data_IF_985499916606
#
_entry.id   IF_985499916606
#
_cell.length_a   1.000
_cell.length_b   1.000
_cell.length_c   1.000
_cell.angle_alpha   90.00
_cell.angle_beta   90.00
_cell.angle_gamma   90.00
#
_symmetry.space_group_name_H-M   'P 1'
#
loop_
_entity.id
_entity.type
_entity.pdbx_description
1 polymer ?
#
# COMPACT_ATOMS: atom_id res chain seq x y z
N UNK A 1 7.63 -7.85 -10.63
CA UNK A 1 6.76 -8.85 -11.04
C UNK A 1 8.03 -9.47 -11.99
N UNK A 2 7.51 -10.69 -12.06
CA UNK A 2 8.48 -11.48 -12.63
C UNK A 2 8.17 -12.01 -14.13
N UNK A 3 8.51 -11.60 -15.50
CA UNK A 3 7.77 -11.66 -16.64
C UNK A 3 8.54 -12.78 -16.97
N UNK A 4 8.39 -14.18 -16.99
CA UNK A 4 9.00 -15.23 -18.08
C UNK A 4 8.81 -15.36 -19.07
N UNK A 5 9.83 -15.82 -19.64
CA UNK A 5 10.39 -15.78 -21.19
C UNK A 5 9.75 -17.66 -21.14
N UNK A 6 9.00 -18.21 -22.21
CA UNK A 6 8.15 -19.46 -22.40
C UNK A 6 9.35 -20.42 -23.27
N UNK A 7 9.85 -19.46 -24.41
CA UNK A 7 11.39 -19.67 -24.97
C UNK A 7 12.29 -19.94 -24.47
N UNK A 8 12.89 -19.61 -23.49
CA UNK A 8 13.82 -19.91 -22.71
C UNK A 8 13.63 -21.06 -21.86
N UNK A 9 12.27 -20.99 -20.83
CA UNK A 9 12.09 -22.46 -19.96
C UNK A 9 11.92 -23.02 -20.65
N UNK A 10 11.82 -23.30 -22.03
CA UNK A 10 11.67 -24.40 -22.93
C UNK A 10 13.14 -24.77 -23.33
N UNK A 11 14.12 -24.20 -23.37
CA UNK A 11 15.48 -24.21 -23.71
C UNK A 11 16.31 -25.32 -23.01
N UNK A 12 15.87 -24.64 -21.47
CA UNK A 12 16.32 -25.42 -20.49
C UNK A 12 15.77 -26.14 -19.76
N UNK A 13 14.31 -26.52 -20.15
CA UNK A 13 13.56 -28.01 -19.54
C UNK A 13 13.21 -27.24 -17.98
N UNK A 14 13.21 -25.89 -18.01
CA UNK A 14 13.02 -25.65 -16.43
C UNK A 14 11.43 -25.12 -16.33
N UNK A 15 10.22 -25.72 -15.69
CA UNK A 15 9.11 -25.39 -15.49
C UNK A 15 8.65 -24.52 -14.88
N UNK A 16 7.48 -24.19 -14.91
CA UNK A 16 6.89 -22.73 -14.30
C UNK A 16 6.93 -22.79 -12.43
N UNK A 17 6.84 -24.22 -12.54
CA UNK A 17 6.42 -24.72 -10.72
C UNK A 17 7.94 -24.45 -10.19
N UNK A 18 9.17 -24.76 -11.12
CA UNK A 18 10.04 -25.22 -10.31
C UNK A 18 11.17 -23.28 -10.11
N UNK A 19 10.63 -22.27 -11.41
CA UNK A 19 11.08 -21.09 -10.82
C UNK A 19 10.01 -20.73 -9.60
N UNK A 20 8.72 -21.07 -9.33
CA UNK A 20 8.36 -19.92 -8.26
C UNK A 20 9.12 -20.86 -7.03
N UNK A 21 9.07 -22.63 -6.95
CA UNK A 21 9.49 -23.04 -5.77
C UNK A 21 10.83 -22.09 -4.85
N UNK A 22 11.63 -21.70 -6.29
CA UNK A 22 12.93 -21.32 -6.27
C UNK A 22 13.07 -19.93 -5.66
N UNK A 23 11.81 -19.30 -6.14
CA UNK A 23 11.52 -18.08 -5.62
C UNK A 23 11.08 -18.04 -3.95
N UNK A 24 10.11 -18.73 -3.95
CA UNK A 24 9.57 -18.73 -2.16
C UNK A 24 10.88 -19.36 -1.73
N UNK A 25 11.42 -20.26 -1.82
CA UNK A 25 12.72 -20.97 -0.76
C UNK A 25 13.79 -19.82 -0.51
N UNK A 26 14.10 -18.77 -1.46
CA UNK A 26 15.17 -17.78 -1.13
C UNK A 26 14.60 -16.44 -0.89
N UNK A 27 13.72 -16.22 -1.32
CA UNK A 27 12.48 -14.78 -0.92
C UNK A 27 12.18 -15.06 0.53
N UNK A 28 12.11 -16.34 1.19
CA UNK A 28 11.45 -16.50 2.66
C UNK A 28 11.92 -15.43 3.54
N UNK A 29 11.26 -15.47 4.61
CA UNK A 29 11.48 -15.48 5.91
C UNK A 29 11.95 -16.27 6.88
N UNK A 30 12.94 -16.60 6.99
CA UNK A 30 13.42 -17.97 8.37
C UNK A 30 13.58 -17.31 9.79
N UNK A 31 12.78 -17.86 10.59
CA UNK A 31 13.42 -17.44 12.14
C UNK A 31 14.46 -18.17 12.58
N UNK A 32 15.48 -17.81 12.60
CA UNK A 32 16.92 -18.02 12.98
C UNK A 32 17.16 -18.57 14.25
N UNK A 33 16.05 -17.95 14.93
CA UNK A 33 16.87 -19.11 16.35
C UNK A 33 17.94 -17.77 17.05
N UNK A 34 17.83 -18.50 18.09
CA UNK A 34 18.58 -17.95 18.95
C UNK A 34 20.22 -18.94 19.76
N UNK A 35 21.74 -18.62 19.60
CA UNK A 35 22.43 -19.49 20.50
C UNK A 35 22.53 -19.02 21.70
N UNK A 36 22.51 -20.73 22.57
CA UNK A 36 22.60 -20.67 23.93
C UNK A 36 21.01 -20.25 24.80
N UNK A 37 19.55 -19.75 24.04
CA UNK A 37 18.10 -20.35 24.51
C UNK A 37 17.99 -21.45 25.43
N UNK A 38 17.35 -21.45 25.92
CA UNK A 38 16.76 -22.71 27.23
C UNK A 38 15.94 -24.02 25.80
N UNK A 39 16.12 -25.00 25.97
CA UNK A 39 17.06 -25.90 27.06
C UNK A 39 18.27 -25.85 26.38
N UNK A 40 19.64 -25.09 27.55
CA UNK A 40 20.65 -24.94 27.23
C UNK A 40 21.36 -25.57 28.33
N UNK A 41 22.84 -26.57 27.70
CA UNK A 41 23.33 -27.10 28.81
C UNK A 41 23.86 -26.56 30.04
N UNK A 42 23.97 -26.77 31.25
CA UNK A 42 24.89 -26.27 32.37
C UNK A 42 26.33 -25.58 31.84
N UNK A 43 26.31 -24.62 32.49
CA UNK A 43 27.37 -23.59 32.50
C UNK A 43 27.29 -22.65 30.93
N UNK A 44 25.94 -22.66 30.29
CA UNK A 44 25.77 -21.93 29.29
C UNK A 44 25.46 -20.28 30.12
N UNK A 45 26.58 -19.60 29.65
CA UNK A 45 26.44 -18.04 30.40
C UNK A 45 26.37 -16.98 29.18
N UNK A 46 25.93 -17.24 27.74
CA UNK A 46 25.53 -16.22 26.82
C UNK A 46 24.45 -16.54 26.19
N UNK A 47 23.41 -15.95 25.71
CA UNK A 47 22.61 -16.06 24.67
C UNK A 47 22.75 -15.00 23.65
N UNK A 48 22.70 -15.59 22.06
CA UNK A 48 23.35 -14.89 21.28
C UNK A 48 22.07 -14.95 19.84
N UNK A 49 21.48 -14.01 19.78
CA UNK A 49 20.45 -13.60 18.74
C UNK A 49 20.71 -14.35 17.33
N UNK A 50 20.54 -15.09 16.51
CA UNK A 50 21.20 -15.19 15.41
C UNK A 50 20.01 -14.05 14.30
N UNK A 51 20.82 -13.62 13.37
CA UNK A 51 20.19 -12.64 12.47
C UNK A 51 20.91 -12.78 11.25
N UNK A 52 19.83 -13.24 10.46
CA UNK A 52 19.81 -13.66 9.14
C UNK A 52 19.64 -12.27 8.04
N UNK A 53 20.43 -12.74 6.55
CA UNK A 53 20.27 -11.90 5.94
C UNK A 53 18.82 -11.13 5.61
N UNK A 54 18.73 -9.98 5.25
CA UNK A 54 17.49 -8.98 4.76
C UNK A 54 16.77 -9.44 4.02
N UNK A 55 15.29 -9.53 3.92
CA UNK A 55 14.55 -10.10 2.98
C UNK A 55 15.24 -9.87 1.58
N UNK A 56 14.60 -10.10 0.27
CA UNK A 56 15.65 -9.94 -1.15
C UNK A 56 14.08 -8.71 -1.36
N UNK A 57 14.69 -7.70 -1.99
CA UNK A 57 13.82 -6.14 -1.66
C UNK A 57 13.58 -5.34 -3.36
N UNK A 58 15.20 -5.87 -3.77
CA UNK A 58 15.42 -4.98 -5.39
C UNK A 58 14.75 -6.42 -6.24
N UNK A 59 14.89 -5.74 -7.66
CA UNK A 59 14.67 -6.48 -8.97
C UNK A 59 15.93 -7.17 -9.07
N UNK A 60 17.34 -6.27 -9.13
CA UNK A 60 18.47 -7.02 -8.81
C UNK A 60 18.69 -8.33 -8.23
N UNK A 61 18.44 -8.17 -7.03
CA UNK A 61 18.59 -9.58 -6.10
C UNK A 61 17.24 -10.25 -6.86
N UNK A 62 16.17 -10.37 -6.60
CA UNK A 62 15.51 -11.08 -7.26
C UNK A 62 15.86 -12.27 -8.61
N UNK A 63 16.17 -10.97 -9.30
CA UNK A 63 17.22 -11.65 -10.75
C UNK A 63 18.29 -12.64 -9.94
N UNK A 64 18.67 -12.30 -9.52
CA UNK A 64 20.31 -13.32 -8.72
C UNK A 64 19.70 -14.50 -8.40
N UNK A 65 18.32 -14.80 -8.17
CA UNK A 65 18.00 -16.04 -7.42
C UNK A 65 18.18 -17.21 -8.06
N UNK A 66 19.13 -18.18 -7.68
CA UNK A 66 19.39 -19.36 -8.61
C UNK A 66 18.03 -20.65 -8.56
N UNK A 67 17.64 -20.91 -9.59
CA UNK A 67 16.94 -21.61 -10.20
C UNK A 67 17.17 -22.88 -10.22
N UNK A 68 17.90 -23.40 -11.26
CA UNK A 68 18.55 -24.57 -11.15
C UNK A 68 20.23 -24.65 -11.29
N UNK A 69 20.93 -25.51 -11.05
CA UNK A 69 22.31 -25.65 -10.76
C UNK A 69 22.39 -26.80 -12.50
N UNK A 70 23.32 -26.99 -13.24
CA UNK A 70 23.91 -27.96 -14.29
C UNK A 70 24.45 -29.00 -13.77
N UNK A 71 24.41 -30.01 -14.29
CA UNK A 71 25.73 -30.96 -13.79
C UNK A 71 26.93 -30.84 -13.89
N UNK A 72 27.66 -29.58 -15.05
CA UNK A 72 28.60 -28.73 -15.12
C UNK A 72 28.98 -27.64 -14.20
N UNK A 73 27.90 -27.64 -13.42
CA UNK A 73 28.16 -26.27 -12.24
C UNK A 73 27.52 -25.19 -12.41
N UNK A 74 27.04 -24.71 -13.89
CA UNK A 74 26.48 -23.81 -14.46
C UNK A 74 25.05 -23.51 -13.56
N UNK A 75 25.29 -21.96 -13.22
CA UNK A 75 23.89 -21.52 -12.41
C UNK A 75 22.87 -20.98 -13.43
N UNK A 76 21.65 -21.15 -13.32
CA UNK A 76 20.82 -20.60 -14.27
C UNK A 76 20.17 -19.68 -13.26
N UNK A 77 19.82 -18.32 -13.09
CA UNK A 77 19.24 -17.26 -12.63
C UNK A 77 18.12 -17.11 -12.87
N UNK A 78 16.98 -16.49 -12.02
CA UNK A 78 15.95 -16.07 -12.31
C UNK A 78 16.18 -14.84 -13.44
N UNK A 79 17.07 -14.03 -13.70
CA UNK A 79 17.00 -12.85 -14.54
C UNK A 79 17.46 -13.73 -16.01
N UNK A 80 17.83 -14.89 -15.76
CA UNK A 80 18.51 -15.52 -17.41
C UNK A 80 17.13 -16.15 -17.89
N UNK A 81 16.06 -16.27 -17.06
CA UNK A 81 14.73 -17.14 -17.48
C UNK A 81 13.36 -16.13 -17.95
N UNK A 82 13.27 -14.88 -16.90
CA UNK A 82 12.64 -13.83 -16.86
C UNK A 82 13.36 -12.28 -17.10
N UNK A 83 12.35 -11.42 -17.30
CA UNK A 83 12.37 -9.77 -17.16
C UNK A 83 11.89 -9.80 -15.65
N UNK A 84 12.32 -8.77 -14.81
CA UNK A 84 12.21 -8.33 -13.18
C UNK A 84 12.35 -7.35 -13.16
N UNK A 85 11.07 -6.97 -12.72
CA UNK A 85 11.00 -5.29 -12.42
C UNK A 85 10.50 -4.77 -11.50
N UNK A 86 10.29 -3.77 -10.97
CA UNK A 86 9.53 -3.24 -10.49
C UNK A 86 8.17 -2.84 -11.19
N UNK A 87 6.61 -3.09 -11.01
CA UNK A 87 5.85 -2.53 -11.43
C UNK A 87 4.32 -3.03 -10.77
N UNK A 88 3.39 -2.40 -11.28
CA UNK A 88 2.36 -2.38 -10.81
C UNK A 88 1.56 -3.96 -10.36
N UNK A 89 0.82 -3.87 -8.92
CA UNK A 89 0.48 -5.47 -8.63
C UNK A 89 -0.79 -5.60 -8.87
N UNK A 90 -1.39 -4.92 -10.08
CA UNK A 90 -2.59 -5.17 -10.67
C UNK A 90 -2.57 -4.16 -12.10
N UNK A 91 -2.83 -4.39 -12.92
CA UNK A 91 -3.20 -3.40 -14.60
C UNK A 91 -4.52 -3.06 -14.90
N UNK A 92 -5.22 -3.66 -14.03
CA UNK A 92 -6.73 -3.81 -14.59
C UNK A 92 -7.49 -2.64 -14.27
N UNK A 93 -6.72 -1.32 -13.39
CA UNK A 93 -7.61 -0.07 -13.06
C UNK A 93 -6.25 0.84 -13.42
N UNK A 94 -6.93 1.86 -14.28
CA UNK A 94 -6.06 3.30 -14.58
C UNK A 94 -6.77 4.09 -14.27
N UNK A 95 -6.27 5.21 -13.50
CA UNK A 95 -6.99 6.69 -12.92
C UNK A 95 -6.66 7.31 -13.51
N UNK A 96 -7.14 8.50 -14.14
CA UNK A 96 -6.67 9.59 -14.83
C UNK A 96 -8.10 10.82 -13.94
N UNK A 97 -7.05 11.83 -13.35
CA UNK A 97 -8.05 12.93 -13.09
C UNK A 97 -7.03 14.37 -13.74
N UNK A 98 -8.12 15.02 -14.36
CA UNK A 98 -8.26 16.12 -15.38
C UNK A 98 -6.94 16.14 -16.42
N UNK A 99 -6.95 14.16 -16.64
CA UNK A 99 -5.55 14.34 -18.11
C UNK A 99 -4.63 13.88 -17.16
N UNK A 100 -4.41 14.07 -16.35
CA UNK A 100 -3.20 13.63 -15.13
C UNK A 100 -2.92 12.10 -14.79
N UNK A 101 -2.07 11.33 -14.59
CA UNK A 101 -2.26 9.71 -14.23
C UNK A 101 -2.32 10.55 -12.63
N UNK A 102 -3.26 9.63 -12.15
CA UNK A 102 -3.60 9.62 -10.75
C UNK A 102 -3.82 8.69 -9.70
N UNK A 103 -3.53 8.44 -8.60
CA UNK A 103 -4.18 7.28 -7.49
C UNK A 103 -5.22 7.80 -6.82
N UNK A 104 -6.64 6.71 -7.17
CA UNK A 104 -7.73 7.12 -6.74
C UNK A 104 -7.91 6.22 -5.51
N UNK A 105 -8.25 7.18 -4.02
CA UNK A 105 -8.71 6.53 -2.85
C UNK A 105 -10.03 7.20 -3.03
N UNK A 106 -11.15 6.01 -2.65
CA UNK A 106 -12.42 6.04 -2.09
C UNK A 106 -12.75 5.69 -0.76
N UNK A 107 -13.20 6.92 0.22
CA UNK A 107 -13.61 6.28 1.39
C UNK A 107 -14.79 6.18 1.90
N UNK A 108 -15.37 5.00 2.12
CA UNK A 108 -16.44 4.83 2.75
C UNK A 108 -16.45 4.72 3.98
N UNK A 109 -17.94 5.61 4.46
CA UNK A 109 -18.38 5.78 5.90
C UNK A 109 -18.57 4.18 6.33
N UNK A 110 -18.26 4.19 7.25
CA UNK A 110 -18.77 3.14 8.72
C UNK A 110 -20.42 3.49 9.04
N UNK A 111 -20.83 2.28 8.72
CA UNK A 111 -22.55 2.59 9.36
C UNK A 111 -22.55 3.28 10.64
N UNK A 112 -23.60 4.05 11.10
CA UNK A 112 -23.94 4.46 12.52
C UNK A 112 -22.92 5.51 12.88
N UNK A 113 -21.57 5.60 12.20
CA UNK A 113 -20.41 7.43 12.60
C UNK A 113 -20.81 8.87 11.71
N UNK A 114 -20.90 9.40 11.74
CA UNK A 114 -21.19 10.71 11.66
C UNK A 114 -20.64 11.17 10.63
N UNK A 115 -20.89 11.37 9.13
CA UNK A 115 -20.42 11.65 7.94
C UNK A 115 -19.74 12.87 7.71
N UNK A 116 -19.98 14.11 8.56
CA UNK A 116 -19.16 15.77 8.55
C UNK A 116 -17.84 15.33 9.35
N UNK A 117 -18.24 14.50 10.62
CA UNK A 117 -16.51 14.23 11.91
C UNK A 117 -15.91 13.27 11.25
N UNK A 118 -16.30 12.46 10.00
CA UNK A 118 -15.67 11.19 9.24
C UNK A 118 -14.79 12.40 8.60
N UNK A 119 -15.26 12.76 7.28
CA UNK A 119 -14.78 13.78 6.53
C UNK A 119 -13.78 14.80 6.68
N UNK A 120 -14.44 15.57 8.27
CA UNK A 120 -12.58 16.45 8.39
C UNK A 120 -11.55 15.40 9.18
N UNK A 121 -12.31 14.71 9.31
CA UNK A 121 -10.81 13.57 10.22
C UNK A 121 -9.90 13.21 8.75
N UNK A 122 -10.67 13.34 7.87
CA UNK A 122 -9.87 12.27 6.81
C UNK A 122 -9.64 13.24 5.92
N UNK A 123 -10.02 14.41 6.29
CA UNK A 123 -9.38 15.93 5.13
C UNK A 123 -8.22 16.17 5.90
N UNK A 124 -8.42 16.16 7.34
CA UNK A 124 -7.25 16.67 8.20
C UNK A 124 -5.70 15.31 8.32
N UNK A 125 -6.41 14.16 7.93
CA UNK A 125 -5.41 12.68 7.54
C UNK A 125 -4.34 13.21 6.94
N UNK A 126 -5.26 13.63 5.79
CA UNK A 126 -4.81 14.00 4.30
C UNK A 126 -3.51 14.91 4.18
N UNK A 127 -4.12 15.98 4.70
CA UNK A 127 -3.15 17.46 4.71
C UNK A 127 -2.18 16.97 5.58
N UNK A 128 -1.85 16.42 6.65
CA UNK A 128 -0.82 15.89 7.23
C UNK A 128 -0.21 14.79 7.11
N UNK A 129 -0.06 14.10 5.81
CA UNK A 129 0.61 12.99 4.95
C UNK A 129 0.92 13.64 3.66
N UNK A 130 0.48 14.94 3.32
CA UNK A 130 0.73 15.69 2.08
C UNK A 130 1.98 16.01 2.14
N UNK A 131 2.01 16.57 3.81
CA UNK A 131 3.74 17.36 3.78
C UNK A 131 4.60 16.64 3.49
N UNK A 132 4.40 14.94 3.53
CA UNK A 132 5.62 13.98 3.24
C UNK A 132 5.80 13.86 1.60
N UNK A 133 4.86 14.19 0.90
CA UNK A 133 4.71 14.20 -0.35
C UNK A 133 5.89 14.29 -1.18
N UNK A 134 6.40 13.41 -2.40
CA UNK A 134 7.87 14.26 -3.06
C UNK A 134 7.11 14.96 -3.79
N UNK A 135 7.90 15.89 -4.95
CA UNK A 135 7.89 16.68 -5.37
C UNK A 135 7.17 16.11 -6.76
N UNK A 136 5.84 17.34 -7.12
CA UNK A 136 5.25 16.99 -8.24
C UNK A 136 3.92 15.99 -7.35
N UNK A 137 3.97 15.79 -6.27
CA UNK A 137 2.74 14.85 -5.88
C UNK A 137 1.50 15.86 -5.06
N UNK A 138 0.63 15.63 -5.38
CA UNK A 138 -0.82 16.35 -5.00
C UNK A 138 -1.79 15.90 -4.50
N UNK A 139 -2.53 16.26 -3.12
CA UNK A 139 -3.61 15.17 -2.91
C UNK A 139 -4.77 16.33 -3.41
N UNK A 140 -5.45 16.14 -3.72
CA UNK A 140 -7.08 16.44 -4.12
C UNK A 140 -8.25 16.05 -3.75
N UNK A 141 -9.75 16.63 -3.17
CA UNK A 141 -10.77 16.08 -3.38
C UNK A 141 -11.82 16.15 -4.42
N UNK A 142 -11.94 15.08 -5.32
CA UNK A 142 -12.81 14.85 -6.37
C UNK A 142 -14.34 15.09 -6.20
N UNK A 143 -14.89 14.02 -5.17
CA UNK A 143 -16.10 14.22 -4.53
C UNK A 143 -16.03 14.27 -3.34
N UNK A 144 -16.82 15.49 -2.84
CA UNK A 144 -17.15 15.60 -0.98
C UNK A 144 -18.36 15.53 -0.82
N UNK A 145 -19.55 14.30 -0.48
CA UNK A 145 -20.46 14.49 -0.09
C UNK A 145 -20.82 15.44 1.41
N UNK A 146 -19.49 15.87 2.20
CA UNK A 146 -19.83 16.51 3.37
C UNK A 146 -20.04 17.78 3.13
N UNK A 147 -19.99 18.19 1.99
CA UNK A 147 -20.37 19.80 1.60
C UNK A 147 -22.01 20.09 1.31
N UNK A 148 -22.64 19.08 1.21
CA UNK A 148 -24.38 19.65 1.08
C UNK A 148 -24.19 19.31 2.15
N UNK A 149 -24.67 19.02 2.82
CA UNK A 149 -24.41 18.54 4.47
C UNK A 149 -24.35 19.98 5.54
N UNK A 150 -22.59 20.15 5.46
CA UNK A 150 -22.28 21.90 5.45
C UNK A 150 -23.17 22.97 5.34
N UNK A 151 -23.26 22.91 4.05
CA UNK A 151 -24.33 24.46 3.27
C UNK A 151 -25.65 23.90 3.62
N UNK A 152 -26.25 22.85 3.72
CA UNK A 152 -28.03 23.20 4.09
C UNK A 152 -27.80 23.03 5.82
N UNK A 153 -27.26 23.10 6.25
CA UNK A 153 -26.97 23.19 8.05
C UNK A 153 -26.87 24.62 8.12
N UNK A 154 -26.21 25.57 6.95
CA UNK A 154 -25.78 26.45 7.08
C UNK A 154 -26.75 27.68 6.86
N UNK A 155 -27.96 27.07 6.02
CA UNK A 155 -28.60 27.52 4.98
C UNK A 155 -30.28 27.66 6.21
N UNK A 156 -29.95 26.63 6.84
CA UNK A 156 -31.09 26.25 7.80
C UNK A 156 -31.12 27.26 9.42
N UNK A 157 -29.54 27.69 9.40
CA UNK A 157 -28.89 28.61 10.45
C UNK A 157 -29.29 30.05 9.96
N UNK A 158 -29.40 30.31 8.61
CA UNK A 158 -29.53 31.80 8.48
C UNK A 158 -31.35 31.88 8.22
N UNK A 159 -31.76 30.97 7.46
CA UNK A 159 -33.45 31.50 7.56
C UNK A 159 -33.76 31.45 9.01
N UNK A 160 -33.19 30.59 10.31
CA UNK A 160 -33.82 30.88 11.39
C UNK A 160 -33.23 32.24 12.18
N UNK A 161 -32.35 32.35 11.75
CA UNK A 161 -31.92 34.02 12.43
C UNK A 161 -33.45 34.89 11.85
N UNK A 162 -33.44 34.73 10.11
CA UNK A 162 -34.05 35.88 9.75
C UNK A 162 -35.20 35.60 10.08
N UNK A 163 -35.78 34.59 10.28
CA UNK A 163 -37.54 34.35 11.15
C UNK A 163 -37.24 34.82 12.53
N UNK A 164 -36.48 34.99 13.36
CA UNK A 164 -35.99 35.15 14.49
C UNK A 164 -36.31 36.84 14.53
N UNK A 165 -35.70 37.33 13.73
CA UNK A 165 -35.81 39.25 13.79
C UNK A 165 -37.11 39.73 13.09
N UNK A 166 -37.62 38.09 12.03
CA UNK A 166 -38.76 39.07 11.61
C UNK A 166 -39.88 38.96 12.64
N UNK A 167 -39.78 37.75 13.56
CA UNK A 167 -40.96 37.44 15.09
C UNK A 167 -40.64 39.00 15.64
N UNK A 168 -39.61 39.38 15.31
CA UNK A 168 -39.19 40.37 16.83
C UNK A 168 -39.63 41.91 16.50
N UNK A 169 -39.56 41.74 15.05
CA UNK A 169 -40.04 43.29 14.25
C UNK A 169 -41.42 42.86 14.22
N UNK A 170 -42.10 42.13 13.87
CA UNK A 170 -43.78 42.02 13.88
C UNK A 170 -44.17 42.33 15.71
N UNK A 171 -43.67 41.66 16.04
CA UNK A 171 -43.87 42.19 18.47
C UNK A 171 -43.55 43.30 18.49
N UNK A 172 -42.85 44.44 17.93
CA UNK A 172 -42.42 45.67 18.43
C UNK A 172 -43.31 46.69 17.46
N UNK A 173 -44.01 45.95 16.24
CA UNK A 173 -45.07 46.85 15.26
C UNK A 173 -46.83 46.67 15.76
N UNK A 174 -46.61 45.77 16.24
CA UNK A 174 -48.02 45.92 17.44
C UNK A 174 -48.12 46.07 18.52
#
# INVERSE_FOLDING_TARGET
RIWLRPDVLKYYGITVSEVTAAVERQAGIYPAGQFGAEPAPEGTTYTYTVTLPPQIATAEEFGAIVVRTTPTGEQIRLRDLADVSLGSQTYGVSSRFEGDPTALLVVYQQPGSNAVAVGNAVKATVARLSERFPEGIEATVMVDGTQSIGAGIRDIFHTLIIALLLVVAIIYLF
#
